data_IF_518844714229
#
_entry.id   IF_518844714229
#
_cell.length_a   1.000
_cell.length_b   1.000
_cell.length_c   1.000
_cell.angle_alpha   90.00
_cell.angle_beta   90.00
_cell.angle_gamma   90.00
#
_symmetry.space_group_name_H-M   'P 1'
#
loop_
_entity.id
_entity.type
_entity.pdbx_description
1 polymer ?
#
# COMPACT_ATOMS: atom_id res chain seq x y z
N UNK A 1 -0.92 15.53 2.14
CA UNK A 1 -1.40 15.23 3.26
C UNK A 1 -0.32 15.86 4.09
N UNK A 2 -0.45 16.38 5.42
CA UNK A 2 -0.08 16.56 6.56
C UNK A 2 0.53 15.77 6.87
N UNK A 3 2.30 15.26 6.70
CA UNK A 3 2.70 14.40 7.01
C UNK A 3 1.58 13.34 8.55
N UNK A 4 1.40 12.16 8.07
CA UNK A 4 1.13 11.67 9.57
C UNK A 4 2.16 10.73 9.75
N UNK A 5 3.07 11.02 10.90
CA UNK A 5 4.13 10.96 11.40
C UNK A 5 4.89 9.87 11.26
N UNK A 6 4.99 8.99 10.09
CA UNK A 6 6.14 7.79 10.30
C UNK A 6 5.02 6.29 10.12
N UNK A 7 4.02 6.60 9.26
CA UNK A 7 3.13 5.41 9.92
C UNK A 7 2.49 4.58 11.42
N UNK A 8 2.51 5.47 12.12
CA UNK A 8 1.81 5.07 13.65
C UNK A 8 0.22 4.42 13.35
N UNK A 9 0.23 3.81 13.91
CA UNK A 9 -1.15 2.89 13.63
C UNK A 9 -2.06 4.48 14.76
N UNK A 10 -3.35 4.23 13.76
CA UNK A 10 -4.15 5.88 14.05
C UNK A 10 -4.70 5.15 15.30
N UNK A 11 -4.21 6.22 16.39
CA UNK A 11 -5.03 6.06 17.66
C UNK A 11 -6.45 6.59 17.88
N UNK A 12 -7.08 6.56 18.56
CA UNK A 12 -8.42 6.73 19.45
C UNK A 12 -8.49 8.42 18.80
N UNK A 13 -7.40 9.03 19.36
CA UNK A 13 -7.18 10.34 19.60
C UNK A 13 -6.91 10.83 17.92
N UNK A 14 -6.16 10.77 17.36
CA UNK A 14 -5.86 10.45 15.48
C UNK A 14 -7.07 11.06 15.25
N UNK A 15 -8.37 9.55 15.29
CA UNK A 15 -9.53 8.99 14.90
C UNK A 15 -10.44 10.48 15.34
N UNK A 16 -10.68 11.11 16.37
CA UNK A 16 -11.33 12.20 16.87
C UNK A 16 -10.66 13.75 16.22
N UNK A 17 -9.59 13.82 16.29
CA UNK A 17 -8.92 14.80 15.04
C UNK A 17 -9.29 14.83 13.67
N UNK A 18 -9.49 13.70 13.41
CA UNK A 18 -9.72 13.71 11.29
C UNK A 18 -11.53 14.22 11.77
N UNK A 19 -11.97 13.32 12.51
CA UNK A 19 -13.67 13.83 12.67
C UNK A 19 -13.93 15.16 12.88
N UNK A 20 -12.83 16.08 14.02
CA UNK A 20 -12.91 17.40 14.04
C UNK A 20 -13.05 18.31 12.61
N UNK A 21 -11.72 17.81 11.47
CA UNK A 21 -11.28 17.72 10.86
C UNK A 21 -12.33 18.10 9.64
N UNK A 22 -13.05 17.15 9.50
CA UNK A 22 -14.07 16.86 8.81
C UNK A 22 -15.30 17.83 9.00
N UNK A 23 -15.46 18.55 10.15
CA UNK A 23 -16.26 19.14 10.72
C UNK A 23 -16.16 20.43 10.03
N UNK A 24 -14.58 20.78 9.76
CA UNK A 24 -14.47 22.16 9.28
C UNK A 24 -14.41 22.17 7.44
N UNK A 25 -14.71 21.09 7.06
CA UNK A 25 -14.57 20.53 5.33
C UNK A 25 -13.06 20.22 5.32
N UNK A 26 -12.12 19.63 5.65
CA UNK A 26 -11.22 19.57 5.36
C UNK A 26 -10.34 18.73 5.06
N UNK A 27 -11.64 17.20 5.29
CA UNK A 27 -11.36 16.20 4.41
C UNK A 27 -12.56 15.81 3.81
N UNK A 28 -12.83 14.74 3.22
CA UNK A 28 -13.42 13.87 2.22
C UNK A 28 -14.22 13.17 3.13
N UNK A 29 -15.78 13.16 3.55
CA UNK A 29 -15.92 12.39 4.11
C UNK A 29 -16.08 10.71 3.90
N UNK A 30 -16.05 10.53 2.94
CA UNK A 30 -16.37 9.20 2.36
C UNK A 30 -14.96 8.46 2.89
N UNK A 31 -13.51 9.20 2.13
CA UNK A 31 -12.67 8.57 2.24
C UNK A 31 -12.25 8.04 4.19
N UNK A 32 -12.49 9.17 4.99
CA UNK A 32 -12.66 8.84 6.56
C UNK A 32 -13.36 8.05 6.93
N UNK A 33 -14.87 7.80 6.60
CA UNK A 33 -15.95 6.99 6.55
C UNK A 33 -15.53 5.42 6.04
N UNK A 34 -14.63 5.44 5.48
CA UNK A 34 -13.66 3.97 4.69
C UNK A 34 -12.90 3.62 5.87
N UNK A 35 -12.10 4.20 5.87
CA UNK A 35 -10.75 4.15 7.13
C UNK A 35 -11.67 3.87 8.11
N UNK A 36 -12.52 4.29 8.51
CA UNK A 36 -13.14 3.47 9.96
C UNK A 36 -14.00 2.13 9.93
N UNK A 37 -14.03 1.48 8.50
CA UNK A 37 -14.96 0.02 8.42
C UNK A 37 -13.98 -1.23 8.07
N UNK A 38 -14.27 -2.18 8.13
CA UNK A 38 -13.41 -3.53 8.17
C UNK A 38 -12.79 -3.78 6.93
N UNK A 39 -11.83 -4.17 6.46
CA UNK A 39 -11.28 -4.57 5.39
C UNK A 39 -12.34 -5.11 3.93
N UNK A 40 -13.19 -6.25 4.97
CA UNK A 40 -13.69 -6.77 4.33
C UNK A 40 -15.46 -5.86 3.88
N UNK A 41 -15.85 -5.22 4.65
CA UNK A 41 -16.84 -3.90 4.59
C UNK A 41 -16.65 -2.89 3.14
N UNK A 42 -15.13 -2.59 3.42
CA UNK A 42 -14.52 -2.01 2.25
C UNK A 42 -14.62 -2.33 1.10
N UNK A 43 -14.13 -3.78 0.91
CA UNK A 43 -14.31 -4.56 -0.37
C UNK A 43 -15.34 -4.71 -0.65
N UNK A 44 -16.60 -5.40 -0.04
CA UNK A 44 -18.15 -5.07 -0.60
C UNK A 44 -18.97 -3.92 -1.09
N UNK A 45 -18.52 -2.81 -0.60
CA UNK A 45 -18.74 -1.35 -0.85
C UNK A 45 -17.99 -1.12 -1.73
N UNK A 46 -17.13 -1.37 -2.50
CA UNK A 46 -16.26 -0.96 -3.36
C UNK A 46 -16.78 -2.10 -4.67
N UNK A 47 -16.96 -3.73 -4.35
CA UNK A 47 -17.17 -4.54 -5.13
C UNK A 47 -18.98 -4.09 -5.84
N UNK A 48 -19.51 -3.93 -4.75
CA UNK A 48 -20.49 -3.28 -5.31
C UNK A 48 -20.95 -2.00 -5.73
N UNK A 49 -19.91 -0.98 -5.82
CA UNK A 49 -20.04 0.25 -6.77
C UNK A 49 -19.42 -0.08 -8.19
N UNK A 50 -18.61 -1.15 -8.55
CA UNK A 50 -18.24 -1.72 -9.55
C UNK A 50 -19.15 -2.33 -9.98
N UNK A 51 -20.06 -2.92 -9.63
CA UNK A 51 -20.88 -3.51 -10.30
C UNK A 51 -21.75 -2.85 -11.42
N UNK A 52 -22.26 -1.78 -10.99
CA UNK A 52 -22.83 -1.09 -12.04
C UNK A 52 -22.06 -0.57 -13.16
N UNK A 53 -20.72 -0.50 -13.06
CA UNK A 53 -19.58 -0.46 -14.63
C UNK A 53 -19.09 -1.31 -15.19
N UNK A 54 -19.47 -2.82 -14.24
CA UNK A 54 -18.52 -3.99 -14.51
C UNK A 54 -19.13 -5.07 -14.04
N UNK A 55 -20.38 -5.63 -14.74
CA UNK A 55 -20.92 -6.66 -14.42
C UNK A 55 -20.07 -7.89 -13.53
N UNK A 56 -19.40 -8.11 -14.56
CA UNK A 56 -18.47 -9.39 -14.40
C UNK A 56 -16.91 -9.26 -14.67
N UNK A 57 -16.12 -9.73 -14.39
CA UNK A 57 -15.00 -9.28 -14.17
C UNK A 57 -14.24 -9.82 -13.01
N UNK A 58 -12.94 -9.87 -12.97
CA UNK A 58 -11.69 -9.95 -11.73
C UNK A 58 -11.57 -9.17 -10.97
N UNK A 59 -10.81 -8.99 -9.75
CA UNK A 59 -10.64 -8.17 -9.07
C UNK A 59 -9.22 -7.92 -8.73
N UNK A 60 -8.39 -6.99 -8.41
CA UNK A 60 -7.16 -6.72 -7.58
C UNK A 60 -7.58 -6.07 -6.48
N UNK A 61 -6.71 -7.47 -5.31
CA UNK A 61 -7.28 -6.68 -3.72
C UNK A 61 -6.33 -5.73 -3.94
N UNK A 62 -6.60 -4.54 -3.83
CA UNK A 62 -5.04 -3.25 -3.67
C UNK A 62 -5.60 -2.55 -2.28
N UNK A 63 -4.47 -2.75 -1.83
CA UNK A 63 -3.78 -1.92 -0.27
C UNK A 63 -3.01 -0.49 -0.74
N UNK A 64 -4.06 0.38 -0.88
CA UNK A 64 -3.20 1.41 -1.60
C UNK A 64 -2.28 2.86 -0.89
N UNK A 65 -3.41 3.53 -0.11
CA UNK A 65 -3.09 4.54 1.64
C UNK A 65 -2.11 3.81 2.23
N UNK A 66 -1.45 4.62 2.22
CA UNK A 66 -0.45 4.26 3.44
C UNK A 66 1.09 3.33 3.15
N UNK A 67 1.88 2.78 4.09
CA UNK A 67 2.39 1.65 3.95
C UNK A 67 2.21 0.57 4.55
N UNK A 68 1.37 0.31 3.93
CA UNK A 68 0.55 -1.10 4.01
C UNK A 68 1.37 -2.42 4.54
N UNK A 69 2.92 -2.37 5.02
CA UNK A 69 3.91 -3.30 5.09
C UNK A 69 3.87 -2.71 6.76
N UNK A 70 3.46 -1.47 7.17
CA UNK A 70 4.11 -0.82 8.70
C UNK A 70 3.12 -1.95 10.14
N UNK A 71 3.71 -2.11 10.51
CA UNK A 71 2.95 -2.59 11.84
C UNK A 71 3.78 -3.68 12.10
N UNK A 72 3.49 -4.48 13.59
CA UNK A 72 3.43 -5.46 14.07
C UNK A 72 2.89 -6.71 13.15
N UNK A 73 3.92 -7.87 13.17
CA UNK A 73 3.76 -9.02 12.03
C UNK A 73 1.72 -9.68 12.60
N UNK A 74 1.60 -9.58 13.87
CA UNK A 74 -0.14 -9.96 13.89
C UNK A 74 -1.15 -9.06 13.60
N UNK A 75 -0.68 -7.86 13.33
CA UNK A 75 -1.36 -6.18 12.65
C UNK A 75 -1.72 -7.13 11.09
N UNK A 76 -0.20 -7.41 11.06
CA UNK A 76 -0.59 -7.60 8.82
C UNK A 76 -0.90 -8.86 8.64
N UNK A 77 -0.82 -10.16 9.72
CA UNK A 77 -1.48 -11.11 9.67
C UNK A 77 -3.05 -11.15 9.65
N UNK A 78 -3.53 -10.41 10.89
CA UNK A 78 -4.93 -10.05 11.00
C UNK A 78 -5.57 -9.06 9.93
N UNK A 79 -4.99 -8.25 9.24
CA UNK A 79 -5.02 -7.77 7.99
C UNK A 79 -5.20 -8.53 6.97
N UNK A 80 -4.20 -9.65 6.29
CA UNK A 80 -4.18 -9.83 5.32
C UNK A 80 -5.13 -11.23 5.08
N UNK A 81 -5.42 -11.68 6.55
CA UNK A 81 -6.25 -12.86 6.15
C UNK A 81 -7.81 -12.20 6.24
N UNK A 82 -7.98 -11.24 6.29
CA UNK A 82 -9.19 -11.14 5.96
C UNK A 82 -10.04 -10.78 4.36
N UNK A 83 -8.59 -11.08 3.57
CA UNK A 83 -8.55 -11.25 2.24
C UNK A 83 -8.12 -12.62 1.29
N UNK A 84 -6.89 -13.08 2.43
CA UNK A 84 -6.74 -14.51 1.89
C UNK A 84 -5.91 -15.11 3.23
N UNK A 85 -6.32 -16.74 3.11
CA UNK A 85 -5.91 -17.62 4.19
C UNK A 85 -5.75 -18.89 3.41
N UNK A 86 -5.12 -19.45 4.33
CA UNK A 86 -5.14 -21.13 3.56
C UNK A 86 -6.08 -21.66 2.98
N UNK A 87 -7.56 -21.63 3.70
CA UNK A 87 -9.12 -22.23 2.51
C UNK A 87 -9.65 -20.89 2.48
N UNK A 88 -9.95 -19.68 2.68
CA UNK A 88 -10.20 -18.78 2.71
C UNK A 88 -9.98 -17.66 1.52
N UNK A 89 -10.91 -17.07 0.55
CA UNK A 89 -10.42 -16.00 -0.11
C UNK A 89 -12.00 -15.20 0.10
N UNK A 90 -11.77 -13.79 0.03
CA UNK A 90 -13.07 -13.09 0.38
C UNK A 90 -14.01 -12.72 -0.68
N UNK A 91 -13.30 -13.11 -2.03
CA UNK A 91 -14.50 -13.20 -3.28
C UNK A 91 -13.36 -14.63 -4.30
N UNK A 92 -13.97 -15.17 -4.99
CA UNK A 92 -13.71 -15.92 -6.13
C UNK A 92 -12.84 -16.02 -7.10
N UNK A 93 -13.58 -14.16 -7.06
CA UNK A 93 -12.92 -13.36 -8.51
C UNK A 93 -11.75 -12.47 -8.13
N UNK A 94 -11.07 -12.35 -6.76
CA UNK A 94 -9.93 -11.67 -6.62
C UNK A 94 -9.22 -12.87 -7.04
N UNK A 95 -8.08 -12.23 -7.67
CA UNK A 95 -6.97 -12.86 -8.53
C UNK A 95 -5.77 -12.42 -8.02
N UNK A 96 -5.25 -11.48 -7.60
CA UNK A 96 -4.19 -10.50 -7.00
C UNK A 96 -4.28 -10.12 -5.94
N UNK A 97 -3.42 -9.98 -5.20
CA UNK A 97 -3.28 -9.08 -4.02
C UNK A 97 -2.06 -8.22 -4.00
N UNK A 98 -2.68 -6.71 -4.25
CA UNK A 98 -1.60 -6.14 -4.44
C UNK A 98 -1.45 -4.79 -3.05
N UNK A 99 -0.31 -4.18 -2.90
CA UNK A 99 0.49 -3.97 -1.43
C UNK A 99 1.29 -2.99 -1.77
N UNK A 100 0.21 -1.96 -1.88
CA UNK A 100 1.89 -0.44 -1.86
C UNK A 100 2.49 -0.41 -0.65
N UNK A 101 3.76 -0.25 -0.58
CA UNK A 101 4.46 -0.08 0.23
C UNK A 101 5.93 0.74 0.04
N UNK A 102 6.70 1.08 1.31
CA UNK A 102 7.99 1.66 1.16
C UNK A 102 9.50 0.49 1.43
N UNK A 103 10.51 1.05 0.64
CA UNK A 103 11.11 -0.29 0.88
C UNK A 103 11.93 -0.36 2.16
N UNK A 104 11.91 1.08 2.79
CA UNK A 104 12.42 0.38 4.62
C UNK A 104 11.30 -0.17 5.39
N UNK A 105 10.30 -0.60 4.92
CA UNK A 105 8.94 -0.99 5.44
C UNK A 105 8.97 -2.71 5.31
N UNK A 106 10.24 -2.87 4.85
CA UNK A 106 9.91 -4.49 4.35
C UNK A 106 10.81 -5.19 5.28
N UNK A 107 10.98 -6.08 6.19
CA UNK A 107 11.64 -7.14 7.15
C UNK A 107 11.75 -8.36 6.45
N UNK A 108 12.85 -9.20 6.18
CA UNK A 108 12.37 -10.60 5.85
C UNK A 108 11.32 -11.44 6.28
N UNK A 109 11.01 -10.99 7.69
CA UNK A 109 10.10 -12.03 8.10
C UNK A 109 8.42 -11.22 7.46
N UNK A 110 8.43 -9.94 7.12
CA UNK A 110 7.10 -9.91 6.29
C UNK A 110 7.46 -9.95 4.99
N UNK A 111 8.09 -10.09 4.40
CA UNK A 111 8.60 -10.76 3.01
C UNK A 111 8.43 -12.43 3.05
N UNK A 112 9.01 -12.78 4.14
CA UNK A 112 8.33 -14.64 4.00
C UNK A 112 6.89 -14.63 4.71
N UNK A 113 6.00 -14.52 5.34
CA UNK A 113 5.13 -13.85 5.61
C UNK A 113 4.28 -14.01 4.29
N UNK A 114 4.44 -12.56 3.52
CA UNK A 114 4.00 -12.33 1.72
C UNK A 114 4.26 -13.93 1.15
N UNK A 115 5.24 -14.30 1.12
CA UNK A 115 5.90 -15.34 0.15
C UNK A 115 4.92 -16.80 0.16
N UNK A 116 4.69 -16.97 1.51
CA UNK A 116 3.52 -17.84 1.94
C UNK A 116 1.84 -17.46 1.15
N UNK A 117 1.33 -16.33 1.27
CA UNK A 117 0.15 -15.78 0.91
C UNK A 117 0.64 -15.64 -1.12
N UNK A 118 1.65 -15.51 -1.09
CA UNK A 118 1.98 -15.85 -2.63
C UNK A 118 1.80 -17.26 -3.30
N UNK A 119 1.69 -18.60 -2.60
CA UNK A 119 1.31 -19.60 -2.99
C UNK A 119 0.53 -19.88 -2.64
N UNK A 120 -0.58 -18.99 -2.57
CA UNK A 120 -2.30 -19.26 -2.49
C UNK A 120 -2.67 -18.02 -3.97
N UNK A 121 -2.32 -17.25 -3.87
CA UNK A 121 -2.63 -15.79 -4.83
C UNK A 121 -1.86 -15.03 -5.08
N UNK A 122 -1.45 -14.73 -5.93
CA UNK A 122 -0.47 -13.42 -6.45
C UNK A 122 -0.20 -12.59 -5.87
N UNK A 123 0.87 -12.43 -5.37
CA UNK A 123 1.37 -10.88 -4.18
C UNK A 123 2.11 -10.05 -5.07
N UNK A 124 1.60 -9.01 -5.24
CA UNK A 124 2.03 -7.78 -5.91
C UNK A 124 2.50 -6.92 -5.25
N UNK A 125 4.05 -6.30 -4.94
CA UNK A 125 4.37 -5.37 -4.08
C UNK A 125 4.51 -4.44 -4.53
N UNK A 126 3.97 -2.98 -4.56
CA UNK A 126 4.31 -2.02 -4.91
C UNK A 126 5.21 -0.55 -4.29
N UNK A 127 6.40 -0.79 -4.96
CA UNK A 127 7.72 -0.05 -4.17
C UNK A 127 7.28 1.08 -5.08
N UNK A 128 6.95 2.68 -3.94
CA UNK A 128 7.82 3.64 -4.32
C UNK A 128 8.91 3.98 -4.51
N UNK A 129 9.92 4.23 -5.69
CA UNK A 129 11.12 4.25 -5.49
C UNK A 129 11.10 5.91 -6.14
N UNK A 130 10.30 6.59 -6.82
CA UNK A 130 9.62 7.99 -6.75
C UNK A 130 10.69 8.63 -8.09
N UNK A 131 12.31 8.68 -7.43
CA UNK A 131 13.35 9.38 -8.92
C UNK A 131 14.91 8.28 -8.23
N UNK A 132 15.62 8.06 -9.64
CA UNK A 132 16.87 7.48 -8.87
C UNK A 132 17.79 8.89 -8.46
N UNK A 133 17.20 10.05 -8.23
CA UNK A 133 18.16 11.34 -8.38
C UNK A 133 18.35 11.50 -6.39
N UNK A 134 18.98 11.24 -5.99
CA UNK A 134 19.29 11.26 -4.40
C UNK A 134 18.77 12.60 -4.03
N UNK A 135 19.31 13.92 -4.78
CA UNK A 135 18.95 15.18 -4.19
C UNK A 135 17.42 15.41 -4.59
N UNK A 136 16.79 14.32 -5.36
CA UNK A 136 15.13 15.55 -5.39
C UNK A 136 14.75 14.44 -4.33
N UNK A 137 15.18 13.05 -4.04
CA UNK A 137 15.13 12.39 -3.52
C UNK A 137 14.43 13.39 -1.95
N UNK A 138 15.67 13.79 -1.76
CA UNK A 138 15.39 14.51 -0.03
C UNK A 138 14.76 15.34 -0.25
N UNK A 139 15.02 16.35 -1.84
CA UNK A 139 14.04 17.87 -1.43
C UNK A 139 12.25 17.20 -1.83
N UNK A 140 11.94 16.03 -2.21
CA UNK A 140 10.64 15.56 -1.72
C UNK A 140 10.34 14.96 -0.41
N UNK A 141 11.32 14.62 0.63
CA UNK A 141 11.49 13.82 1.64
C UNK A 141 10.82 12.54 1.92
N UNK A 142 11.36 11.65 -0.12
CA UNK A 142 11.20 10.57 0.55
C UNK A 142 11.46 9.29 1.61
N UNK A 143 12.83 10.04 2.30
CA UNK A 143 12.84 9.68 3.76
C UNK A 143 13.59 7.92 3.66
N UNK A 144 14.04 7.61 2.67
CA UNK A 144 15.17 6.00 2.42
C UNK A 144 16.50 6.86 1.08
N UNK A 145 16.91 5.96 0.78
CA UNK A 145 17.81 6.20 0.00
C UNK A 145 17.81 5.06 -0.98
N UNK A 146 18.48 5.34 -2.51
CA UNK A 146 18.39 4.34 -3.47
C UNK A 146 19.03 3.12 -3.13
N UNK A 147 19.80 2.95 -2.04
CA UNK A 147 20.52 1.64 -1.38
C UNK A 147 19.57 0.41 -0.40
N UNK A 148 18.43 1.51 0.16
CA UNK A 148 17.35 1.02 0.77
C UNK A 148 16.34 0.16 -0.20
N UNK A 149 16.23 0.95 -1.36
CA UNK A 149 15.22 0.15 -2.35
C UNK A 149 16.00 -0.91 -3.07
N UNK A 150 17.67 -1.15 -2.84
CA UNK A 150 17.83 -2.21 -3.99
C UNK A 150 18.05 -3.14 -3.18
N UNK A 151 18.18 -3.28 -1.47
CA UNK A 151 18.28 -4.41 -0.93
C UNK A 151 16.31 -4.53 -0.47
N UNK A 152 15.58 -4.26 -0.72
CA UNK A 152 14.42 -4.62 -0.93
C UNK A 152 14.09 -4.65 -2.05
N UNK A 153 14.26 -4.70 -3.29
CA UNK A 153 14.10 -5.56 -4.13
C UNK A 153 15.10 -7.31 -4.21
N UNK A 154 16.20 -6.82 -4.01
CA UNK A 154 16.80 -7.93 -3.45
C UNK A 154 15.88 -8.75 -2.64
N UNK A 155 15.39 -8.55 -1.97
CA UNK A 155 14.82 -9.05 -1.09
C UNK A 155 13.55 -9.88 -1.69
N UNK A 156 12.78 -9.28 -2.05
CA UNK A 156 11.43 -9.32 -3.14
C UNK A 156 11.74 -10.45 -4.19
N UNK A 157 13.31 -10.09 -4.72
CA UNK A 157 12.96 -11.46 -5.67
C UNK A 157 14.01 -12.71 -4.84
N UNK A 158 14.84 -12.77 -3.86
CA UNK A 158 15.03 -13.88 -3.03
C UNK A 158 13.78 -14.77 -3.00
N UNK A 159 12.03 -13.97 -2.70
CA UNK A 159 11.30 -14.60 -2.15
C UNK A 159 9.98 -15.04 -2.97
N UNK A 160 10.83 -14.70 -4.53
CA UNK A 160 10.20 -14.93 -5.97
C UNK A 160 8.41 -13.99 -5.67
N UNK A 161 8.60 -12.78 -5.34
CA UNK A 161 7.85 -11.86 -4.86
C UNK A 161 7.71 -10.66 -6.27
N UNK A 162 6.91 -10.47 -6.74
CA UNK A 162 6.52 -9.88 -8.10
C UNK A 162 6.51 -8.29 -7.21
N UNK A 163 7.74 -7.79 -7.90
CA UNK A 163 7.64 -6.11 -7.51
C UNK A 163 7.01 -4.85 -8.68
N UNK A 164 6.55 -4.45 -8.55
CA UNK A 164 5.50 -2.93 -9.33
C UNK A 164 6.67 -1.58 -8.78
N UNK A 165 7.25 -1.20 -9.68
CA UNK A 165 7.98 0.04 -9.11
C UNK A 165 7.11 1.06 -9.57
N UNK A 166 6.80 2.32 -8.21
CA UNK A 166 5.94 3.40 -9.01
C UNK A 166 7.12 4.60 -8.66
N UNK A 167 7.72 5.09 -10.08
CA UNK A 167 8.18 6.66 -10.40
C UNK A 167 7.38 7.60 -10.48
N UNK A 168 7.82 8.60 -10.15
CA UNK A 168 7.36 10.11 -10.08
C UNK A 168 7.62 11.13 -11.76
N UNK A 169 7.22 11.04 -12.77
CA UNK A 169 7.83 11.93 -13.49
C UNK A 169 7.21 13.66 -13.40
N UNK A 170 8.33 14.72 -13.57
CA UNK A 170 8.12 16.36 -13.50
C UNK A 170 8.18 16.61 -11.68
N UNK A 171 9.21 15.57 -10.98
CA UNK A 171 9.23 16.23 -9.49
C UNK A 171 9.98 17.18 -9.88
N UNK A 172 10.55 18.35 -8.86
CA UNK A 172 10.88 19.82 -9.18
C UNK A 172 12.47 19.50 -9.25
N UNK A 173 12.76 20.28 -10.31
CA UNK A 173 14.22 20.35 -10.85
C UNK A 173 15.15 19.17 -11.53
N UNK A 174 13.74 18.25 -11.88
CA UNK A 174 14.50 17.26 -12.63
C UNK A 174 14.21 17.97 -14.12
N UNK A 175 15.21 17.96 -15.29
CA UNK A 175 14.98 17.33 -16.64
C UNK A 175 14.30 16.65 -17.04
N UNK A 176 14.16 16.81 -18.58
CA UNK A 176 13.45 15.96 -19.66
C UNK A 176 14.70 14.50 -18.98
N UNK A 177 15.61 14.90 -19.30
CA UNK A 177 16.57 13.82 -19.42
C UNK A 177 16.90 12.70 -18.36
N UNK A 178 16.66 13.66 -17.16
CA UNK A 178 16.86 13.10 -15.87
C UNK A 178 15.51 12.11 -15.29
N UNK A 179 14.44 12.13 -16.33
CA UNK A 179 13.03 11.07 -16.09
C UNK A 179 13.39 10.11 -16.99
N UNK A 180 14.52 10.11 -17.97
CA UNK A 180 14.64 8.84 -18.97
C UNK A 180 15.54 7.98 -18.26
N UNK A 181 16.63 8.52 -17.36
CA UNK A 181 17.16 7.68 -17.06
C UNK A 181 17.48 6.84 -16.12
#
# INVERSE_FOLDING_TARGET
>A
YPGINGGKPILTEDIIWYLDKIKFGEYDKAAVGRALKSIKEQFIEIKDMMKSKWSDGYYIAYFQANTNTYGTMEKLKQTYSQIVAKDYLIDENVKILSIATRPDCLSEEIVMYLSEINKIIPVWIELGFQTMHEETARLINRGYDNSCFEKAIALLKKYNLTTIVHIINGLPYETKEMMID
#
